data_IF_486637295175
#
_entry.id   IF_486637295175
#
_cell.length_a   1.000
_cell.length_b   1.000
_cell.length_c   1.000
_cell.angle_alpha   90.00
_cell.angle_beta   90.00
_cell.angle_gamma   90.00
#
_symmetry.space_group_name_H-M   'P 1'
#
loop_
_entity.id
_entity.type
_entity.pdbx_description
1 polymer ?
#
# COMPACT_ATOMS: atom_id res chain seq x y z
N UNK A 1 25.75 -12.41 0.22
CA UNK A 1 24.28 -12.79 -0.73
C UNK A 1 23.14 -13.08 0.02
N UNK A 2 22.04 -12.27 0.39
CA UNK A 2 20.88 -12.48 0.21
C UNK A 2 19.80 -12.68 1.19
N UNK A 3 20.10 -12.57 2.56
CA UNK A 3 18.30 -12.85 3.04
C UNK A 3 17.75 -11.96 3.23
N UNK A 4 16.58 -11.54 2.45
CA UNK A 4 15.19 -11.17 3.66
C UNK A 4 14.67 -9.99 3.30
N UNK A 5 15.45 -8.39 2.48
CA UNK A 5 14.61 -7.55 2.03
C UNK A 5 13.35 -8.20 1.78
N UNK A 6 12.23 -8.79 2.54
CA UNK A 6 10.77 -8.97 2.15
C UNK A 6 10.97 -7.55 1.16
N UNK A 7 9.84 -7.46 0.08
CA UNK A 7 9.33 -6.14 -0.60
C UNK A 7 7.98 -5.18 0.33
N UNK A 8 8.84 -4.29 0.37
CA UNK A 8 7.54 -3.10 0.64
C UNK A 8 6.53 -3.64 0.75
N UNK A 9 5.47 -3.24 1.68
CA UNK A 9 4.13 -3.07 1.57
C UNK A 9 3.57 -2.64 0.09
N UNK A 10 2.71 -2.79 -0.35
CA UNK A 10 2.07 -2.26 -1.48
C UNK A 10 1.56 -0.57 -1.02
N UNK A 11 1.28 -0.70 0.25
CA UNK A 11 1.12 0.96 1.08
C UNK A 11 1.80 1.76 1.34
N UNK A 12 3.18 0.80 1.90
CA UNK A 12 4.64 1.78 1.68
C UNK A 12 5.01 2.09 0.69
N UNK A 13 5.46 0.93 -0.64
CA UNK A 13 5.70 1.56 -1.99
C UNK A 13 5.08 2.39 -2.67
N UNK A 14 3.28 2.73 -2.25
CA UNK A 14 2.82 4.27 -3.23
C UNK A 14 3.33 5.11 -2.18
N UNK A 15 3.24 4.78 -0.86
CA UNK A 15 3.38 6.20 -0.43
C UNK A 15 5.05 6.29 -0.94
N UNK A 16 6.15 5.65 -1.08
CA UNK A 16 7.35 6.14 -1.35
C UNK A 16 7.34 6.93 -3.15
N UNK A 17 6.66 6.26 -3.72
CA UNK A 17 6.58 6.68 -5.07
C UNK A 17 5.76 7.75 -4.99
N UNK A 18 4.75 8.12 -4.19
CA UNK A 18 4.76 9.54 -3.83
C UNK A 18 5.06 11.08 -3.29
N UNK A 19 6.03 10.49 -2.47
CA UNK A 19 7.08 11.07 -1.84
C UNK A 19 7.59 12.06 -3.58
N UNK A 20 8.32 13.23 -3.04
CA UNK A 20 8.93 13.88 -4.01
C UNK A 20 10.26 13.15 -3.68
N UNK A 21 11.40 12.79 -5.03
CA UNK A 21 12.37 12.86 -4.97
C UNK A 21 13.21 13.63 -4.56
N UNK A 22 14.46 12.94 -4.40
CA UNK A 22 15.88 13.16 -3.66
C UNK A 22 16.49 14.89 -4.36
N UNK A 23 15.91 14.72 -5.54
CA UNK A 23 16.72 15.73 -6.76
C UNK A 23 15.83 17.25 -6.78
N UNK A 24 13.96 16.95 -5.70
CA UNK A 24 13.46 18.09 -5.97
C UNK A 24 13.81 19.29 -4.92
N UNK A 25 13.35 20.43 -5.52
CA UNK A 25 14.12 21.48 -5.20
C UNK A 25 13.09 21.63 -3.28
N UNK A 26 11.74 21.00 -3.46
CA UNK A 26 10.66 21.48 -2.58
C UNK A 26 10.35 19.67 -2.13
N UNK A 27 10.31 19.43 -1.04
CA UNK A 27 10.05 18.19 -0.13
C UNK A 27 8.04 17.73 -0.35
N UNK A 28 7.97 17.15 -0.72
CA UNK A 28 6.15 16.33 -0.75
C UNK A 28 5.58 16.67 0.30
N UNK A 29 4.24 16.69 0.33
CA UNK A 29 3.19 16.56 1.63
C UNK A 29 3.38 14.88 1.97
N UNK A 30 3.13 14.43 2.97
CA UNK A 30 2.32 13.07 3.50
C UNK A 30 1.40 13.15 2.33
N UNK A 31 1.52 11.49 1.69
CA UNK A 31 0.81 11.01 0.58
C UNK A 31 -0.77 10.35 1.24
N UNK A 32 -1.60 10.80 0.06
CA UNK A 32 -3.32 11.37 0.52
C UNK A 32 -3.79 9.54 1.23
N UNK A 33 -4.08 9.93 2.34
CA UNK A 33 -4.29 8.86 3.36
C UNK A 33 -5.32 7.78 3.20
N UNK A 34 -6.48 8.37 2.28
CA UNK A 34 -7.28 7.34 1.86
C UNK A 34 -6.85 5.86 0.43
N UNK A 35 -5.79 6.33 -0.01
CA UNK A 35 -5.34 5.91 -1.18
C UNK A 35 -4.28 4.43 -0.32
N UNK A 36 -3.44 4.87 0.48
CA UNK A 36 -2.43 4.34 1.32
C UNK A 36 -3.70 3.38 2.13
N UNK A 37 -4.76 3.47 2.91
CA UNK A 37 -5.71 2.60 3.34
C UNK A 37 -6.46 1.92 2.15
N UNK A 38 -6.85 2.00 1.61
CA UNK A 38 -7.15 1.15 0.35
C UNK A 38 -6.26 0.22 -0.42
N UNK A 39 -4.85 0.46 -0.21
CA UNK A 39 -3.70 -0.29 -0.61
C UNK A 39 -3.30 -1.60 0.53
N UNK A 40 -3.53 -0.78 1.85
CA UNK A 40 -3.47 -1.46 3.06
C UNK A 40 -4.26 -2.59 2.93
N UNK A 41 -5.14 -2.09 2.90
CA UNK A 41 -6.67 -3.26 2.72
C UNK A 41 -6.55 -4.46 1.46
N UNK A 42 -6.61 -3.86 0.69
CA UNK A 42 -6.06 -5.04 -0.40
C UNK A 42 -5.07 -5.64 -0.46
N UNK A 43 -3.83 -5.93 0.25
CA UNK A 43 -2.26 -6.15 0.58
C UNK A 43 -3.18 -7.45 1.83
N UNK A 44 -3.80 -6.91 2.78
CA UNK A 44 -4.42 -7.69 4.39
C UNK A 44 -5.27 -8.76 3.34
N UNK A 45 -5.78 -8.87 2.05
CA UNK A 45 -6.96 -9.89 1.67
C UNK A 45 -5.71 -11.10 0.86
N UNK A 46 -4.50 -9.78 0.05
CA UNK A 46 -3.87 -10.99 -0.68
C UNK A 46 -2.70 -11.72 0.05
N UNK A 47 -2.47 -11.42 1.41
CA UNK A 47 -1.99 -12.06 2.29
C UNK A 47 -2.74 -12.91 3.32
N UNK A 48 -4.13 -13.22 2.92
CA UNK A 48 -5.10 -14.24 3.20
C UNK A 48 -5.54 -13.60 4.80
N UNK A 49 -5.31 -12.38 5.45
CA UNK A 49 -5.73 -12.09 6.66
C UNK A 49 -7.58 -11.61 6.72
N UNK A 50 -7.72 -11.50 5.52
CA UNK A 50 -9.23 -11.77 4.89
C UNK A 50 -9.43 -12.59 4.03
N UNK A 51 -10.73 -13.07 3.99
CA UNK A 51 -11.56 -13.08 2.45
C UNK A 51 -13.08 -12.34 2.43
N UNK A 52 -12.82 -11.53 1.20
CA UNK A 52 -14.38 -11.67 0.77
C UNK A 52 -15.58 -12.39 0.29
N UNK A 53 -16.81 -12.13 0.56
CA UNK A 53 -17.86 -12.57 0.38
C UNK A 53 -18.55 -11.38 -0.33
N UNK A 54 -18.84 -11.58 -1.66
CA UNK A 54 -19.91 -11.07 -2.62
C UNK A 54 -21.27 -11.17 -2.49
N UNK A 55 -21.83 -10.76 -2.29
CA UNK A 55 -23.72 -11.21 -2.37
C UNK A 55 -24.46 -10.31 -3.76
N UNK A 56 -24.33 -10.53 -4.71
CA UNK A 56 -25.13 -9.62 -5.89
C UNK A 56 -26.52 -9.68 -5.10
N UNK A 57 -26.74 -8.51 -4.94
CA UNK A 57 -28.52 -8.02 -5.10
C UNK A 57 -29.29 -7.86 -6.07
N UNK A 58 -30.45 -7.69 -6.03
CA UNK A 58 -31.59 -7.81 -6.85
C UNK A 58 -32.07 -5.91 -7.47
N UNK A 59 -31.62 -5.34 -6.49
CA UNK A 59 -31.49 -3.84 -6.57
C UNK A 59 -30.30 -3.44 -5.55
N UNK A 60 -29.37 -2.18 -6.38
CA UNK A 60 -28.40 -1.50 -5.32
C UNK A 60 -27.04 -2.30 -6.21
N UNK A 61 -26.16 -1.80 -4.96
CA UNK A 61 -24.76 -2.29 -5.20
C UNK A 61 -24.40 -3.86 -4.39
N UNK A 62 -23.73 -4.09 -5.27
CA UNK A 62 -23.57 -5.65 -4.51
C UNK A 62 -22.88 -5.53 -2.93
N UNK A 63 -23.38 -6.36 -1.89
CA UNK A 63 -22.96 -5.97 -0.77
C UNK A 63 -21.47 -6.91 -0.26
N UNK A 64 -20.70 -6.62 0.02
CA UNK A 64 -19.49 -6.95 0.26
C UNK A 64 -19.13 -7.41 1.52
N UNK A 65 -19.15 -8.71 1.89
CA UNK A 65 -18.49 -8.57 3.75
C UNK A 65 -16.81 -9.03 3.98
N UNK A 66 -16.45 -8.70 4.74
CA UNK A 66 -15.28 -8.89 4.91
C UNK A 66 -15.44 -10.02 5.86
N UNK A 67 -14.59 -11.34 6.05
CA UNK A 67 -14.50 -12.17 6.83
C UNK A 67 -12.81 -12.26 7.34
N UNK A 68 -12.54 -12.35 8.82
CA UNK A 68 -11.57 -12.98 9.05
C UNK A 68 -10.93 -14.22 8.72
N UNK A 69 -9.80 -14.22 8.67
CA UNK A 69 -8.80 -15.48 8.39
C UNK A 69 -7.82 -15.66 9.06
N UNK A 70 -7.01 -16.48 9.44
CA UNK A 70 -5.67 -16.54 10.00
C UNK A 70 -4.57 -15.98 9.37
N UNK A 71 -4.24 -15.15 9.00
CA UNK A 71 -2.80 -14.91 8.35
C UNK A 71 -1.63 -15.24 8.87
N UNK A 72 -0.70 -16.17 8.38
CA UNK A 72 0.65 -16.76 8.48
C UNK A 72 1.76 -15.57 9.31
N UNK A 73 1.81 -14.49 8.74
CA UNK A 73 2.63 -13.40 9.23
C UNK A 73 1.94 -12.26 8.49
N UNK A 74 2.12 -10.83 9.18
CA UNK A 74 1.96 -9.37 8.91
C UNK A 74 2.72 -8.69 9.14
N UNK A 75 3.61 -8.02 8.45
CA UNK A 75 4.54 -6.44 8.47
C UNK A 75 3.48 -5.71 9.55
N UNK A 76 4.58 -5.49 10.51
CA UNK A 76 3.92 -4.14 11.39
C UNK A 76 2.62 -3.58 11.06
N UNK A 77 3.24 -2.49 10.04
CA UNK A 77 2.03 -1.54 9.99
C UNK A 77 0.96 -2.37 9.26
N UNK A 78 0.64 -3.31 8.68
CA UNK A 78 -0.35 -3.93 8.78
C UNK A 78 -0.78 -5.34 9.41
N UNK A 79 -0.07 -5.64 10.82
CA UNK A 79 -0.52 -5.90 11.70
C UNK A 79 -1.27 -4.87 12.09
N UNK A 80 -0.59 -3.32 12.52
CA UNK A 80 -1.59 -2.68 13.29
C UNK A 80 -2.82 -2.50 12.89
N UNK A 81 -2.81 -2.07 11.30
CA UNK A 81 -4.04 -1.84 10.91
C UNK A 81 -5.22 -3.26 10.57
N UNK A 82 -4.57 -4.23 10.70
CA UNK A 82 -5.58 -5.74 10.99
C UNK A 82 -6.24 -5.51 12.08
N UNK A 83 -5.38 -5.29 13.25
CA UNK A 83 -5.80 -5.24 14.55
C UNK A 83 -6.98 -4.30 14.74
N UNK A 84 -6.75 -3.14 14.10
CA UNK A 84 -7.89 -1.75 14.26
C UNK A 84 -9.21 -2.29 13.35
N UNK A 85 -9.28 -3.24 12.46
CA UNK A 85 -10.38 -3.98 11.35
C UNK A 85 -10.85 -5.08 12.22
N UNK A 86 -10.37 -6.05 12.95
CA UNK A 86 -10.56 -7.68 13.15
C UNK A 86 -11.87 -7.59 14.38
N UNK A 87 -11.72 -6.43 15.07
CA UNK A 87 -13.05 -6.93 16.07
C UNK A 87 -13.89 -6.28 15.57
N UNK A 88 -14.12 -5.76 14.48
CA UNK A 88 -15.52 -5.28 13.69
C UNK A 88 -15.73 -6.32 12.62
N UNK A 89 -15.02 -7.06 12.30
CA UNK A 89 -15.58 -8.36 11.56
C UNK A 89 -16.28 -9.80 11.94
N UNK A 90 -16.89 -10.34 11.24
CA UNK A 90 -17.48 -10.27 9.92
C UNK A 90 -18.59 -8.79 9.88
N UNK A 91 -17.94 -8.12 8.62
CA UNK A 91 -19.53 -7.17 8.26
C UNK A 91 -19.29 -6.70 6.81
N UNK A 92 -19.99 -5.68 6.77
CA UNK A 92 -19.54 -5.30 5.50
C UNK A 92 -18.32 -3.97 5.27
N UNK A 93 -17.65 -4.38 4.13
CA UNK A 93 -16.31 -3.41 4.03
C UNK A 93 -16.39 -1.76 4.80
N UNK A 94 -17.56 -1.33 4.08
CA UNK A 94 -17.71 0.20 4.49
C UNK A 94 -18.37 0.57 5.65
N UNK A 95 -19.28 -0.79 6.70
CA UNK A 95 -19.11 -0.58 7.98
C UNK A 95 -18.08 -1.20 8.91
N UNK A 96 -17.36 -1.97 8.62
CA UNK A 96 -16.24 -2.41 8.95
C UNK A 96 -14.94 -1.38 9.51
N UNK A 97 -14.89 -0.11 8.10
CA UNK A 97 -14.34 0.67 8.57
C UNK A 97 -14.68 1.72 8.86
N UNK A 98 -15.95 2.12 8.95
CA UNK A 98 -16.44 2.94 9.54
C UNK A 98 -16.63 2.91 11.16
N UNK A 99 -16.55 1.51 11.39
CA UNK A 99 -16.79 1.35 12.76
C UNK A 99 -15.43 1.42 13.50
N UNK A 100 -14.26 0.87 12.43
CA UNK A 100 -12.70 0.90 13.24
C UNK A 100 -12.28 2.91 13.32
N UNK A 101 -13.15 3.62 12.03
CA UNK A 101 -13.09 4.94 12.87
C UNK A 101 -13.80 5.71 13.73
N UNK A 102 -14.99 4.86 13.85
CA UNK A 102 -15.64 5.44 15.37
C UNK A 102 -15.01 5.08 16.69
N UNK A 103 -14.49 4.50 17.05
CA UNK A 103 -13.25 3.70 18.12
C UNK A 103 -11.82 4.29 17.88
N UNK A 104 -10.97 4.87 16.74
CA UNK A 104 -10.11 5.01 16.17
C UNK A 104 -10.08 6.16 15.30
N UNK A 105 -10.33 7.54 15.45
CA UNK A 105 -10.60 8.56 14.69
C UNK A 105 -9.56 9.08 13.83
N UNK A 106 -8.32 8.83 14.11
CA UNK A 106 -7.05 9.12 13.48
C UNK A 106 -6.72 7.63 12.41
N UNK A 107 -7.42 6.47 12.61
CA UNK A 107 -6.78 5.72 11.87
C UNK A 107 -6.44 5.89 10.45
N UNK A 108 -7.23 6.10 9.81
CA UNK A 108 -6.44 6.78 8.21
C UNK A 108 -5.38 7.20 8.42
N UNK A 109 -4.81 8.39 8.83
CA UNK A 109 -4.04 9.34 9.59
C UNK A 109 -3.12 8.47 9.68
N UNK A 110 -3.46 7.50 11.22
CA UNK A 110 -2.24 6.87 11.84
C UNK A 110 -2.29 5.74 11.11
N UNK A 111 -2.30 4.87 9.87
CA UNK A 111 -2.20 4.35 8.72
C UNK A 111 -0.83 4.59 7.47
N UNK A 112 -1.56 6.26 7.61
CA UNK A 112 -0.26 6.29 6.79
C UNK A 112 1.16 6.93 7.40
N UNK A 113 0.92 7.17 8.37
CA UNK A 113 2.04 7.47 9.43
C UNK A 113 2.84 6.30 9.45
N UNK A 114 2.57 5.29 10.09
CA UNK A 114 3.05 3.67 10.31
C UNK A 114 3.60 3.77 8.95
N UNK A 115 3.23 3.90 7.69
CA UNK A 115 4.34 3.60 6.26
C UNK A 115 5.29 4.22 6.12
N UNK A 116 5.44 5.62 6.58
CA UNK A 116 5.93 6.77 6.59
C UNK A 116 7.15 6.19 7.55
N UNK A 117 6.77 5.70 8.45
CA UNK A 117 7.68 5.13 9.98
C UNK A 117 8.46 4.28 9.38
N UNK A 118 7.69 2.93 8.74
CA UNK A 118 8.74 1.90 7.78
C UNK A 118 9.39 2.64 6.42
N UNK A 119 9.32 3.29 6.00
CA UNK A 119 10.12 4.27 5.40
C UNK A 119 11.33 4.43 5.24
N UNK A 120 10.62 4.91 6.66
CA UNK A 120 12.01 5.95 7.54
C UNK A 120 13.22 5.02 8.01
N UNK A 121 12.21 4.19 8.89
CA UNK A 121 13.55 3.19 9.69
C UNK A 121 14.15 2.72 8.28
N UNK A 122 13.77 2.46 7.24
CA UNK A 122 14.50 1.76 6.29
C UNK A 122 15.47 2.88 5.17
N UNK A 123 15.78 3.70 5.92
CA UNK A 123 15.96 4.90 5.59
C UNK A 123 15.79 5.14 3.74
N UNK A 124 14.39 5.10 3.18
CA UNK A 124 13.92 5.37 1.86
C UNK A 124 13.63 6.92 1.92
N UNK A 125 13.33 6.96 3.13
CA UNK A 125 12.79 8.61 3.33
C UNK A 125 13.07 9.45 4.27
N UNK A 126 13.29 10.77 4.14
CA UNK A 126 13.90 11.49 5.31
C UNK A 126 12.63 12.34 5.73
N UNK A 127 12.34 13.16 7.39
CA UNK A 127 11.79 14.35 7.43
C UNK A 127 13.05 15.66 7.29
N UNK A 128 12.34 16.64 6.46
CA UNK A 128 13.17 18.17 6.69
C UNK A 128 11.95 19.03 6.72
N UNK A 129 12.31 19.33 7.88
CA UNK A 129 12.32 20.50 8.51
C UNK A 129 12.20 21.76 6.86
N UNK A 130 10.92 22.52 6.68
CA UNK A 130 11.36 23.21 5.72
C UNK A 130 10.55 24.60 6.13
N UNK A 131 10.51 26.22 5.91
CA UNK A 131 10.05 26.95 6.52
C UNK A 131 9.56 27.69 5.32
N UNK A 132 8.14 27.46 5.16
CA UNK A 132 7.45 28.14 4.10
C UNK A 132 7.54 30.07 4.53
N UNK A 133 7.56 30.45 3.91
CA UNK A 133 7.69 31.79 3.79
C UNK A 133 8.89 32.47 4.34
N UNK A 134 9.67 31.84 4.74
CA UNK A 134 10.39 32.00 6.34
C UNK A 134 10.51 32.41 7.62
N UNK A 135 8.89 31.91 7.44
CA UNK A 135 7.95 32.25 8.82
C UNK A 135 7.54 31.35 9.65
N UNK A 136 6.68 30.25 8.89
CA UNK A 136 5.84 28.66 9.20
C UNK A 136 7.15 27.95 8.72
N UNK A 137 7.20 26.84 10.01
CA UNK A 137 8.25 25.59 9.75
C UNK A 137 6.85 24.82 9.46
N UNK A 138 7.12 24.21 8.53
CA UNK A 138 6.46 23.01 7.37
C UNK A 138 7.21 21.63 7.43
N UNK A 139 6.18 20.65 7.82
CA UNK A 139 6.95 19.38 7.80
C UNK A 139 6.92 18.55 6.40
N UNK A 140 8.17 18.24 5.83
CA UNK A 140 8.00 17.92 4.45
C UNK A 140 8.83 16.42 4.44
N UNK A 141 8.19 15.48 3.61
CA UNK A 141 8.96 14.23 3.30
C UNK A 141 9.68 14.40 1.87
N UNK A 142 10.90 13.71 2.50
CA UNK A 142 12.01 13.51 0.86
C UNK A 142 12.70 11.99 0.99
N UNK A 143 12.38 11.72 -0.39
CA UNK A 143 13.16 10.34 -0.56
C UNK A 143 14.83 10.87 -0.32
N UNK A 144 15.30 9.95 -0.27
CA UNK A 144 17.29 9.45 0.31
C UNK A 144 17.27 9.10 -1.23
N UNK A 145 18.68 9.02 -1.52
CA UNK A 145 18.98 8.29 -2.64
C UNK A 145 18.94 6.67 -2.34
N UNK A 146 19.02 6.05 -1.40
CA UNK A 146 18.26 4.96 -1.46
C UNK A 146 17.23 4.86 -1.84
N UNK A 147 16.18 5.76 -1.13
CA UNK A 147 14.81 5.74 -1.31
C UNK A 147 14.26 6.01 -3.22
N UNK A 148 15.21 6.55 -4.00
CA UNK A 148 14.90 6.53 -5.01
C UNK A 148 15.62 5.50 -6.01
N UNK A 149 16.88 5.00 -5.59
CA UNK A 149 17.39 4.11 -6.12
C UNK A 149 16.05 2.81 -6.06
N UNK A 150 15.08 3.04 -4.78
CA UNK A 150 13.81 1.89 -5.08
C UNK A 150 12.83 2.11 -5.56
N UNK A 151 12.34 3.52 -5.79
CA UNK A 151 11.87 4.32 -6.39
C UNK A 151 11.63 3.34 -8.22
N UNK A 152 12.90 3.73 -8.38
CA UNK A 152 12.99 3.25 -9.78
C UNK A 152 13.17 2.12 -9.80
N UNK A 153 14.05 1.36 -9.09
CA UNK A 153 13.14 -0.39 -9.18
C UNK A 153 12.03 -1.23 -9.56
N UNK A 154 10.98 -0.05 -8.53
CA UNK A 154 9.83 -0.56 -7.97
C UNK A 154 9.13 0.16 -9.32
N UNK A 155 9.33 0.81 -10.24
CA UNK A 155 8.85 1.97 -11.12
C UNK A 155 8.96 0.57 -12.05
N UNK A 156 9.86 0.26 -12.68
CA UNK A 156 10.77 -0.81 -13.53
C UNK A 156 9.96 -2.21 -13.48
N UNK A 157 9.30 -2.57 -12.23
CA UNK A 157 8.79 -3.95 -11.81
C UNK A 157 6.86 -3.45 -12.43
N UNK A 158 6.84 -1.98 -12.05
CA UNK A 158 5.40 -1.49 -12.26
C UNK A 158 4.86 -1.96 -13.65
N UNK A 159 6.00 -1.41 -14.59
CA UNK A 159 5.93 -1.46 -15.90
C UNK A 159 6.05 -2.80 -16.40
N UNK A 160 6.68 -3.58 -16.06
CA UNK A 160 7.15 -4.72 -16.54
C UNK A 160 5.81 -5.78 -16.01
N UNK A 161 5.09 -5.26 -15.14
CA UNK A 161 3.79 -5.61 -14.98
C UNK A 161 2.69 -5.77 -15.71
N UNK A 162 2.53 -4.37 -16.13
CA UNK A 162 1.31 -4.17 -17.21
C UNK A 162 1.86 -4.67 -18.22
N UNK A 163 2.66 -5.14 -18.91
CA UNK A 163 2.98 -5.84 -20.34
C UNK A 163 2.42 -7.21 -19.95
N UNK A 164 2.26 -7.91 -18.67
CA UNK A 164 2.45 -9.07 -18.34
C UNK A 164 1.33 -10.47 -19.25
N UNK A 165 0.32 -9.53 -19.66
CA UNK A 165 -0.83 -9.98 -20.11
C UNK A 165 -0.38 -10.60 -21.44
N UNK A 166 0.25 -9.87 -22.03
CA UNK A 166 1.22 -10.17 -23.91
C UNK A 166 2.03 -11.15 -23.05
N UNK A 167 2.98 -11.31 -22.35
CA UNK A 167 4.53 -12.02 -21.75
C UNK A 167 3.77 -13.25 -21.37
N UNK A 168 2.15 -13.15 -20.97
CA UNK A 168 1.94 -14.58 -20.54
C UNK A 168 1.50 -15.49 -21.23
N UNK A 169 0.68 -15.02 -23.00
CA UNK A 169 0.51 -15.61 -23.87
C UNK A 169 1.74 -16.08 -24.89
N UNK A 170 2.73 -15.71 -24.52
CA UNK A 170 3.85 -15.47 -24.91
C UNK A 170 5.15 -16.23 -24.75
N UNK A 171 5.40 -16.28 -23.44
CA UNK A 171 6.22 -16.76 -22.26
C UNK A 171 5.49 -17.06 -21.22
N UNK A 172 4.62 -18.18 -21.02
CA UNK A 172 4.17 -18.23 -19.11
C UNK A 172 5.36 -18.16 -18.01
N UNK A 173 6.02 -18.65 -18.63
CA UNK A 173 7.33 -19.12 -17.42
C UNK A 173 8.07 -17.73 -17.22
N UNK A 174 8.01 -16.79 -17.78
CA UNK A 174 8.85 -15.48 -17.76
C UNK A 174 7.99 -14.60 -16.91
N UNK A 175 6.52 -15.18 -17.31
CA UNK A 175 5.48 -13.99 -16.85
C UNK A 175 5.00 -14.30 -15.44
N UNK A 176 4.93 -15.73 -15.33
CA UNK A 176 5.10 -16.34 -13.64
C UNK A 176 5.78 -15.80 -12.89
N UNK A 177 7.36 -15.95 -13.36
CA UNK A 177 8.62 -15.60 -12.40
C UNK A 177 8.24 -13.98 -12.41
N UNK A 178 7.90 -13.03 -13.49
CA UNK A 178 7.81 -11.54 -12.66
C UNK A 178 6.23 -11.06 -12.24
N UNK A 179 5.70 -12.00 -11.90
CA UNK A 179 4.14 -11.92 -11.22
C UNK A 179 4.77 -12.28 -9.90
N UNK A 180 5.51 -13.57 -9.70
CA UNK A 180 5.86 -13.49 -8.06
C UNK A 180 6.90 -13.01 -7.65
N UNK A 181 7.88 -12.25 -8.22
CA UNK A 181 9.04 -11.26 -7.90
C UNK A 181 8.32 -10.01 -7.98
N UNK A 182 7.37 -10.06 -8.29
CA UNK A 182 6.29 -8.50 -8.31
C UNK A 182 5.38 -8.17 -7.10
N UNK A 183 5.03 -9.55 -6.45
CA UNK A 183 4.35 -9.73 -5.47
C UNK A 183 3.12 -8.44 -4.77
N UNK A 184 3.73 -7.37 -4.13
CA UNK A 184 2.69 -6.28 -3.52
C UNK A 184 2.39 -5.39 -4.66
N UNK A 185 3.77 -5.09 -5.31
CA UNK A 185 3.40 -4.29 -7.06
C UNK A 185 2.65 -4.35 -7.74
N UNK A 186 1.98 -5.93 -7.64
CA UNK A 186 0.62 -6.26 -8.42
C UNK A 186 -0.41 -5.25 -7.86
N UNK A 187 -0.63 -5.11 -6.78
CA UNK A 187 -2.08 -4.39 -5.89
C UNK A 187 -1.98 -3.24 -6.27
N UNK A 188 -0.35 -2.47 -7.43
CA UNK A 188 -0.77 -1.09 -7.71
C UNK A 188 -1.18 -0.83 -8.78
N UNK A 189 -0.68 -2.06 -9.89
CA UNK A 189 -1.16 -1.75 -10.97
C UNK A 189 -3.08 -1.53 -10.93
N UNK A 190 -3.53 -0.76 -12.06
CA UNK A 190 -4.91 -0.35 -12.03
C UNK A 190 -5.58 -1.50 -12.99
N UNK A 191 -6.30 -2.65 -12.47
CA UNK A 191 -6.97 -3.58 -13.31
C UNK A 191 -7.91 -2.85 -13.91
N UNK A 192 -6.95 -2.98 -15.11
CA UNK A 192 -7.69 -2.93 -16.35
C UNK A 192 -8.17 -3.77 -17.07
N UNK A 193 -8.11 -5.26 -16.88
CA UNK A 193 -8.64 -6.40 -17.23
C UNK A 193 -9.72 -7.12 -17.35
N UNK A 194 -10.84 -6.38 -16.49
CA UNK A 194 -12.40 -7.28 -16.73
C UNK A 194 -12.96 -6.59 -17.71
N UNK A 195 -13.03 -7.03 -19.15
CA UNK A 195 -13.54 -7.23 -20.26
C UNK A 195 -14.06 -8.65 -20.39
#
# INVERSE_FOLDING_TARGET
>A
MEAQQWPLTAAATHTLLAIAASASPKGAGAPQPKEVVKLALKELLVRGAYRIQIEKRRFGKAKVTLYPQQAASLPWPLATFDGALRPHTPGEIGSVIKMARKYRKTLIKDVGELFLGELTQRGLVEQRTEKALGIFSTTRWRRTASGDAWAATATQHVQRLQGLPSEAESDPHSAARAAAAAGALALMVPVALAV
#
